data_IF_186272466826
#
_entry.id   IF_186272466826
#
_cell.length_a   1.000
_cell.length_b   1.000
_cell.length_c   1.000
_cell.angle_alpha   90.00
_cell.angle_beta   90.00
_cell.angle_gamma   90.00
#
_symmetry.space_group_name_H-M   'P 1'
#
loop_
_entity.id
_entity.type
_entity.pdbx_description
1 polymer ?
#
# COMPACT_ATOMS: atom_id res chain seq x y z
N UNK A 1 -17.20 6.98 -25.15
CA UNK A 1 -15.49 6.64 -25.28
C UNK A 1 -14.99 7.81 -25.95
N UNK A 2 -13.61 8.46 -25.34
CA UNK A 2 -13.49 9.05 -26.93
C UNK A 2 -12.93 8.36 -28.09
N UNK A 3 -12.87 8.22 -28.98
CA UNK A 3 -12.52 7.99 -30.70
C UNK A 3 -10.91 7.76 -30.19
N UNK A 4 -10.53 8.76 -29.94
CA UNK A 4 -8.93 8.72 -29.89
C UNK A 4 -8.26 7.37 -28.76
N UNK A 5 -9.13 7.82 -27.94
CA UNK A 5 -8.66 6.31 -26.64
C UNK A 5 -9.06 4.97 -27.56
N UNK A 6 -10.17 4.83 -27.52
CA UNK A 6 -10.91 3.90 -28.66
C UNK A 6 -9.97 3.29 -29.70
N UNK A 7 -9.28 3.99 -30.25
CA UNK A 7 -8.52 3.53 -31.88
C UNK A 7 -6.59 3.28 -31.09
N UNK A 8 -6.58 3.99 -29.73
CA UNK A 8 -5.36 3.27 -29.11
C UNK A 8 -5.86 2.19 -28.24
N UNK A 9 -6.35 1.57 -27.47
CA UNK A 9 -6.86 0.59 -27.10
C UNK A 9 -6.72 -0.36 -28.36
N UNK A 10 -7.31 -0.23 -29.33
CA UNK A 10 -6.97 -1.37 -30.57
C UNK A 10 -5.94 -1.46 -30.60
N UNK A 11 -5.23 -0.13 -30.89
CA UNK A 11 -3.65 -0.57 -31.66
C UNK A 11 -2.80 -1.23 -30.29
N UNK A 12 -3.02 -0.87 -29.40
CA UNK A 12 -2.23 -1.89 -27.90
C UNK A 12 -3.21 -2.99 -28.18
N UNK A 13 -3.97 -3.57 -28.18
CA UNK A 13 -4.54 -4.97 -28.48
C UNK A 13 -3.65 -5.53 -29.37
N UNK A 14 -3.55 -5.23 -30.93
CA UNK A 14 -3.13 -5.27 -32.03
C UNK A 14 -1.45 -5.65 -31.77
N UNK A 15 -0.59 -4.53 -30.74
CA UNK A 15 0.63 -4.53 -30.68
C UNK A 15 0.89 -6.16 -29.53
N UNK A 16 0.68 -6.18 -28.45
CA UNK A 16 -0.01 -7.45 -27.92
C UNK A 16 -0.09 -8.87 -28.76
N UNK A 17 -0.81 -8.95 -29.18
CA UNK A 17 -1.08 -9.72 -30.29
C UNK A 17 -0.27 -10.06 -31.32
N UNK A 18 0.24 -9.17 -32.11
CA UNK A 18 1.50 -9.19 -32.82
C UNK A 18 3.02 -9.61 -31.70
N UNK A 19 3.43 -8.90 -30.70
CA UNK A 19 4.25 -9.39 -30.09
C UNK A 19 4.29 -10.94 -29.79
N UNK A 20 3.06 -11.46 -28.82
CA UNK A 20 2.89 -12.65 -28.65
C UNK A 20 3.24 -13.85 -30.24
N UNK A 21 2.59 -13.64 -31.13
CA UNK A 21 2.48 -14.30 -32.22
C UNK A 21 4.12 -14.41 -32.91
N UNK A 22 4.98 -12.92 -32.55
CA UNK A 22 6.74 -12.99 -32.82
C UNK A 22 7.33 -14.11 -32.21
N UNK A 23 7.06 -14.01 -30.65
CA UNK A 23 7.76 -14.50 -29.80
C UNK A 23 8.88 -14.18 -29.69
N UNK A 24 9.41 -14.87 -28.54
CA UNK A 24 10.89 -14.05 -28.04
C UNK A 24 12.00 -13.26 -28.44
N UNK A 25 12.47 -13.70 -29.98
CA UNK A 25 13.52 -13.36 -30.45
C UNK A 25 12.69 -13.23 -31.84
N UNK A 26 12.06 -11.37 -32.15
CA UNK A 26 11.59 -10.93 -33.39
C UNK A 26 12.69 -10.71 -33.76
N UNK A 27 12.37 -10.41 -35.48
CA UNK A 27 12.85 -10.24 -36.62
C UNK A 27 13.26 -8.33 -36.22
N UNK A 28 14.12 -7.97 -36.50
CA UNK A 28 14.65 -6.37 -36.87
C UNK A 28 13.07 -6.27 -37.33
N UNK A 29 12.24 -7.02 -38.57
CA UNK A 29 11.34 -5.81 -39.33
C UNK A 29 10.11 -6.23 -38.75
N UNK A 30 9.83 -7.64 -37.51
CA UNK A 30 9.11 -7.49 -36.27
C UNK A 30 9.12 -6.45 -35.42
N UNK A 31 10.04 -6.09 -35.05
CA UNK A 31 10.46 -5.21 -33.74
C UNK A 31 10.23 -3.73 -34.21
N UNK A 32 10.49 -3.24 -35.70
CA UNK A 32 10.30 -2.25 -36.55
C UNK A 32 8.62 -2.08 -36.49
N UNK A 33 7.74 -2.59 -36.67
CA UNK A 33 6.84 -2.83 -36.65
C UNK A 33 5.63 -2.36 -35.42
N UNK A 34 6.43 -3.75 -34.31
CA UNK A 34 6.07 -2.84 -32.75
C UNK A 34 6.30 -1.43 -32.42
N UNK A 35 7.56 -1.10 -32.49
CA UNK A 35 7.96 0.12 -32.64
C UNK A 35 7.16 1.58 -33.44
N UNK A 36 6.37 0.95 -34.55
CA UNK A 36 5.73 1.73 -35.23
C UNK A 36 4.47 1.97 -34.51
N UNK A 37 3.82 1.05 -34.17
CA UNK A 37 2.40 1.12 -33.20
C UNK A 37 2.91 2.22 -32.21
N UNK A 38 4.19 1.58 -31.47
CA UNK A 38 4.44 3.00 -30.00
C UNK A 38 4.65 4.46 -30.45
N UNK A 39 5.27 5.07 -31.51
CA UNK A 39 5.31 6.02 -31.97
C UNK A 39 3.76 6.50 -32.08
N UNK A 40 2.78 5.43 -32.83
CA UNK A 40 1.26 5.88 -33.24
C UNK A 40 0.79 6.78 -31.89
N UNK A 41 0.95 5.74 -30.79
CA UNK A 41 0.32 5.90 -29.75
C UNK A 41 0.50 7.18 -28.48
N UNK A 42 2.06 7.26 -28.99
CA UNK A 42 2.88 8.05 -27.82
C UNK A 42 1.96 9.51 -27.73
N UNK A 43 1.58 10.42 -28.59
CA UNK A 43 1.15 11.65 -28.80
C UNK A 43 0.15 11.67 -28.06
N UNK A 44 -1.13 10.62 -27.82
CA UNK A 44 -2.27 10.50 -26.80
C UNK A 44 -1.61 10.77 -25.84
N UNK A 45 -0.71 9.53 -25.30
CA UNK A 45 -0.25 9.57 -23.92
C UNK A 45 0.42 11.02 -23.43
N UNK A 46 1.33 11.39 -24.21
CA UNK A 46 2.07 12.40 -23.90
C UNK A 46 1.02 13.94 -23.96
N UNK A 47 -0.34 13.71 -24.67
CA UNK A 47 -1.40 14.72 -24.58
C UNK A 47 -2.33 14.11 -22.90
N UNK A 48 -2.33 13.35 -22.98
CA UNK A 48 -3.03 12.67 -21.29
C UNK A 48 -2.13 13.13 -20.48
N UNK A 49 -0.66 13.06 -20.18
CA UNK A 49 0.29 13.50 -19.56
C UNK A 49 0.11 14.97 -18.92
N UNK A 50 -0.23 15.63 -20.46
CA UNK A 50 0.07 17.44 -19.76
C UNK A 50 -1.59 17.55 -19.40
N UNK A 51 -2.54 17.14 -19.48
CA UNK A 51 -3.51 17.24 -18.94
C UNK A 51 -4.21 17.01 -17.29
N UNK A 52 -4.70 17.98 -16.60
CA UNK A 52 -5.33 17.39 -15.39
C UNK A 52 -5.57 16.05 -15.03
N UNK A 53 -5.23 14.86 -14.46
CA UNK A 53 -6.00 13.41 -14.28
C UNK A 53 -7.33 13.62 -13.89
N UNK A 54 -8.47 12.98 -14.88
CA UNK A 54 -9.48 12.96 -14.64
C UNK A 54 -9.96 11.56 -14.92
N UNK A 55 -9.53 10.45 -14.60
CA UNK A 55 -9.16 9.16 -14.67
C UNK A 55 -10.27 8.82 -12.98
N UNK A 56 -10.38 7.15 -12.68
CA UNK A 56 -11.41 7.25 -11.96
C UNK A 56 -10.84 7.18 -10.43
N UNK A 57 -9.19 7.54 -10.58
CA UNK A 57 -8.61 7.71 -9.23
C UNK A 57 -7.60 6.21 -8.33
N UNK A 58 -7.42 5.03 -9.09
CA UNK A 58 -7.49 3.68 -8.66
C UNK A 58 -6.42 3.65 -8.69
N UNK A 59 -5.51 4.25 -9.17
CA UNK A 59 -4.05 3.98 -9.79
C UNK A 59 -4.87 2.32 -10.80
N UNK A 60 -3.12 1.98 -11.28
CA UNK A 60 -2.85 0.97 -12.04
C UNK A 60 -2.27 -0.59 -11.23
N UNK A 61 -2.30 -1.56 -12.24
CA UNK A 61 -1.90 -2.55 -11.83
C UNK A 61 -2.53 -3.47 -10.72
N UNK A 62 -2.48 -4.57 -10.54
CA UNK A 62 -3.13 -4.91 -9.48
C UNK A 62 -2.65 -4.81 -7.68
N UNK A 63 -3.34 -5.14 -6.89
CA UNK A 63 -3.03 -4.69 -6.04
C UNK A 63 -2.00 -5.28 -5.32
N UNK A 64 -0.41 -4.55 -5.15
CA UNK A 64 0.64 -5.23 -4.69
C UNK A 64 0.87 -5.41 -3.44
N UNK A 65 2.26 -5.58 -2.61
CA UNK A 65 1.88 -4.95 -1.35
C UNK A 65 1.81 -4.34 -0.67
N UNK A 66 1.21 -4.46 0.33
CA UNK A 66 0.11 -3.58 1.49
C UNK A 66 -0.85 -2.91 0.21
N UNK A 67 -1.38 -3.66 -0.83
CA UNK A 67 -2.53 -3.12 -1.67
C UNK A 67 -1.99 -1.56 -2.33
N UNK A 68 -0.81 -1.73 -2.69
CA UNK A 68 -0.28 -0.89 -2.96
C UNK A 68 -0.58 -0.57 -4.91
N UNK A 69 -1.15 0.30 -5.43
CA UNK A 69 -1.45 0.09 -6.97
C UNK A 69 -0.48 1.43 -7.34
N UNK A 70 -0.06 1.11 -8.58
CA UNK A 70 0.87 2.85 -9.19
C UNK A 70 0.16 3.96 -9.26
N UNK A 71 0.71 5.01 -9.16
CA UNK A 71 -0.22 6.59 -8.89
C UNK A 71 -0.13 6.51 -10.49
N UNK A 72 -1.06 7.73 -11.02
CA UNK A 72 -1.19 7.95 -12.25
C UNK A 72 -0.12 9.02 -12.52
N UNK A 73 0.57 9.33 -11.66
CA UNK A 73 1.93 10.25 -12.20
C UNK A 73 3.01 9.27 -12.64
N UNK A 74 2.95 8.61 -11.49
CA UNK A 74 4.27 7.53 -11.61
C UNK A 74 3.87 6.91 -13.25
N UNK A 75 2.90 6.50 -13.24
CA UNK A 75 2.92 5.52 -14.27
C UNK A 75 3.05 6.25 -15.94
N UNK A 76 2.27 8.23 -15.79
CA UNK A 76 2.53 8.63 -16.59
C UNK A 76 4.04 8.92 -16.91
N UNK A 77 4.90 8.83 -16.19
CA UNK A 77 6.71 9.37 -16.08
C UNK A 77 6.88 8.16 -16.86
N UNK A 78 6.61 7.10 -16.62
CA UNK A 78 7.36 5.44 -16.88
C UNK A 78 6.88 5.81 -18.18
N UNK A 79 5.38 5.70 -19.01
CA UNK A 79 5.24 6.12 -20.09
C UNK A 79 6.30 6.80 -20.94
N UNK A 80 5.95 7.73 -20.49
CA UNK A 80 6.53 8.30 -20.84
C UNK A 80 8.25 8.78 -21.52
N UNK A 81 8.80 8.00 -20.35
CA UNK A 81 10.33 7.44 -20.68
C UNK A 81 10.69 6.14 -21.38
N UNK A 82 9.44 5.55 -21.69
CA UNK A 82 9.29 4.25 -22.37
C UNK A 82 9.06 3.88 -23.64
N UNK A 83 9.37 4.88 -24.43
CA UNK A 83 9.48 4.90 -25.91
C UNK A 83 9.09 3.07 -27.08
N UNK A 84 9.55 2.69 -26.10
CA UNK A 84 10.07 1.00 -26.32
C UNK A 84 8.76 0.23 -26.31
N UNK A 85 8.73 -0.63 -27.22
CA UNK A 85 7.60 -1.75 -27.70
C UNK A 85 7.83 -2.96 -26.97
N UNK A 86 8.16 -3.05 -25.62
CA UNK A 86 7.60 -4.14 -24.56
C UNK A 86 6.49 -4.62 -24.45
N UNK A 87 6.15 -5.77 -24.31
CA UNK A 87 4.80 -6.31 -24.03
C UNK A 87 4.61 -5.78 -23.01
N UNK A 88 5.69 -5.70 -21.26
CA UNK A 88 4.93 -5.10 -20.54
C UNK A 88 4.23 -3.41 -21.05
N UNK A 89 5.00 -2.63 -21.16
CA UNK A 89 4.60 -0.95 -21.92
C UNK A 89 3.46 -0.96 -22.28
N UNK A 90 3.00 -2.25 -23.63
CA UNK A 90 1.77 -2.41 -23.41
C UNK A 90 0.39 -2.49 -23.11
N UNK A 91 0.89 -3.36 -21.98
CA UNK A 91 -0.22 -3.48 -20.66
C UNK A 91 -0.30 -2.38 -20.20
N UNK A 92 0.92 -1.47 -19.83
CA UNK A 92 0.78 -0.45 -18.47
C UNK A 92 -0.10 0.51 -19.75
N UNK A 93 0.32 0.56 -20.61
CA UNK A 93 -0.73 1.80 -21.80
C UNK A 93 -2.43 1.61 -21.63
N UNK A 94 -2.76 0.20 -21.69
CA UNK A 94 -3.84 -0.73 -21.47
C UNK A 94 -4.94 0.09 -20.34
N UNK A 95 -4.08 -0.17 -19.41
CA UNK A 95 -4.33 0.05 -17.94
C UNK A 95 -4.34 1.36 -17.73
N UNK A 96 -4.07 2.62 -18.57
CA UNK A 96 -3.88 4.07 -18.20
C UNK A 96 -5.27 4.16 -19.19
N UNK A 97 -5.58 3.73 -20.49
CA UNK A 97 -6.38 3.97 -21.16
C UNK A 97 -7.71 3.64 -20.54
N UNK A 98 -7.90 2.39 -20.02
CA UNK A 98 -8.81 2.28 -19.23
C UNK A 98 -9.23 3.05 -18.35
N UNK A 99 -8.15 3.63 -17.53
CA UNK A 99 -8.57 4.38 -16.41
C UNK A 99 -9.17 6.18 -16.85
N UNK A 100 -8.22 6.17 -17.77
CA UNK A 100 -8.29 7.43 -18.44
C UNK A 100 -9.89 7.74 -19.46
N UNK A 101 -10.56 6.77 -19.78
CA UNK A 101 -11.71 6.57 -20.33
C UNK A 101 -12.83 6.11 -19.70
N UNK A 102 -12.32 5.82 -18.24
CA UNK A 102 -13.59 5.71 -16.73
C UNK A 102 -14.12 4.57 -17.48
N UNK A 103 -13.08 3.29 -17.95
CA UNK A 103 -14.50 1.76 -18.76
C UNK A 103 -14.55 0.95 -17.04
N UNK A 104 -15.81 0.53 -17.39
CA UNK A 104 -16.74 0.07 -16.37
C UNK A 104 -15.88 -1.48 -16.37
N UNK A 105 -16.08 -2.29 -15.35
CA UNK A 105 -15.36 -3.87 -15.14
C UNK A 105 -15.80 -4.35 -16.51
N UNK A 106 -17.16 -4.25 -16.76
CA UNK A 106 -17.47 -5.02 -17.96
C UNK A 106 -17.05 -4.75 -19.24
N UNK A 107 -16.16 -3.61 -19.64
CA UNK A 107 -16.17 -2.84 -20.84
C UNK A 107 -14.69 -2.84 -20.78
N UNK A 108 -13.48 -3.48 -19.78
CA UNK A 108 -12.28 -3.85 -19.67
C UNK A 108 -12.82 -4.90 -19.69
N UNK A 109 -13.11 -5.94 -19.10
CA UNK A 109 -13.46 -7.61 -19.73
C UNK A 109 -13.04 -7.27 -21.50
N UNK A 110 -14.41 -6.86 -21.82
CA UNK A 110 -14.71 -7.08 -22.64
C UNK A 110 -13.55 -6.98 -23.88
N UNK A 111 -12.19 -5.73 -23.46
CA UNK A 111 -11.57 -5.56 -24.17
C UNK A 111 -10.33 -6.69 -23.76
N UNK A 112 -10.46 -7.06 -23.00
CA UNK A 112 -9.49 -7.84 -22.10
C UNK A 112 -9.56 -9.69 -22.75
N UNK A 113 -10.90 -9.55 -23.66
CA UNK A 113 -10.95 -10.78 -24.01
C UNK A 113 -10.47 -11.55 -25.24
N UNK A 114 -10.04 -10.02 -25.68
CA UNK A 114 -9.11 -10.01 -27.28
C UNK A 114 -7.59 -10.36 -26.93
N UNK A 115 -7.20 -10.20 -26.14
CA UNK A 115 -5.98 -10.27 -26.17
C UNK A 115 -5.69 -12.07 -25.91
N UNK A 116 -4.70 -12.20 -26.86
CA UNK A 116 -3.99 -14.09 -27.19
C UNK A 116 -2.96 -14.17 -26.25
N UNK A 117 -2.15 -13.33 -25.50
CA UNK A 117 -1.26 -13.88 -24.48
C UNK A 117 -2.20 -13.93 -23.36
N UNK A 118 -2.37 -14.78 -22.80
CA UNK A 118 -2.63 -15.73 -21.80
C UNK A 118 -1.91 -14.90 -20.56
N UNK A 119 -0.89 -14.21 -20.53
CA UNK A 119 0.17 -13.78 -19.46
C UNK A 119 -0.17 -12.62 -18.88
N UNK A 120 -0.70 -11.92 -20.51
CA UNK A 120 -0.63 -10.09 -19.84
C UNK A 120 -2.38 -10.26 -19.70
N UNK A 121 -3.22 -11.03 -20.11
CA UNK A 121 -4.57 -11.23 -20.01
C UNK A 121 -4.62 -11.45 -18.75
N UNK A 122 -4.17 -11.86 -17.62
CA UNK A 122 -4.26 -12.55 -16.63
C UNK A 122 -3.61 -11.40 -15.54
N UNK A 123 -2.82 -10.48 -16.07
CA UNK A 123 -2.30 -9.33 -15.50
C UNK A 123 -3.46 -8.33 -16.00
N UNK A 124 -4.25 -8.48 -16.61
CA UNK A 124 -5.15 -7.08 -16.98
C UNK A 124 -6.80 -7.97 -16.19
N UNK A 125 -6.68 -8.79 -16.20
CA UNK A 125 -7.91 -9.37 -15.58
C UNK A 125 -7.56 -9.36 -13.93
N UNK A 126 -6.29 -9.50 -13.39
CA UNK A 126 -6.07 -8.91 -12.21
C UNK A 126 -6.29 -7.57 -11.74
N UNK A 127 -5.85 -6.72 -12.65
CA UNK A 127 -6.04 -5.02 -12.63
C UNK A 127 -7.67 -5.02 -12.78
N UNK A 128 -8.63 -5.60 -13.75
CA UNK A 128 -10.16 -5.60 -13.19
C UNK A 128 -10.84 -5.85 -12.02
N UNK A 129 -10.14 -6.98 -11.62
CA UNK A 129 -10.22 -7.78 -9.93
C UNK A 129 -9.78 -6.62 -8.51
N UNK A 130 -8.68 -5.74 -8.82
CA UNK A 130 -8.40 -4.87 -7.91
C UNK A 130 -9.04 -3.67 -8.06
N UNK A 131 -9.77 -3.11 -9.24
CA UNK A 131 -10.85 -1.87 -9.39
C UNK A 131 -11.89 -2.24 -8.58
N UNK A 132 -12.65 -3.46 -8.85
CA UNK A 132 -14.19 -4.26 -8.78
C UNK A 132 -13.78 -4.47 -6.56
N UNK A 133 -12.89 -4.89 -6.50
CA UNK A 133 -12.38 -5.07 -4.93
C UNK A 133 -12.47 -3.68 -4.01
N UNK A 134 -12.12 -2.75 -4.64
CA UNK A 134 -11.72 -1.34 -4.28
C UNK A 134 -12.97 -0.75 -4.35
N UNK A 135 -13.95 -1.26 -5.05
CA UNK A 135 -15.20 -0.75 -5.58
C UNK A 135 -16.48 -0.94 -4.33
N UNK A 136 -15.72 -2.40 -3.94
CA UNK A 136 -16.61 -3.10 -2.86
C UNK A 136 -17.30 -4.07 -3.65
N UNK A 137 -16.71 -4.48 -5.31
CA UNK A 137 -17.56 -5.91 -5.51
C UNK A 137 -16.83 -7.36 -5.67
N UNK A 138 -16.65 -7.46 -4.32
CA UNK A 138 -15.61 -8.77 -3.82
C UNK A 138 -16.28 -10.23 -4.85
N UNK A 139 -17.93 -10.18 -4.18
CA UNK A 139 -18.01 -11.14 -5.32
C UNK A 139 -18.35 -11.37 -6.42
N UNK A 140 -17.87 -10.07 -7.15
CA UNK A 140 -17.53 -10.45 -8.93
C UNK A 140 -16.40 -10.61 -9.07
N UNK A 141 -15.17 -10.56 -8.09
CA UNK A 141 -14.17 -10.70 -8.30
C UNK A 141 -14.02 -12.22 -8.26
N UNK A 142 -14.86 -12.77 -7.12
CA UNK A 142 -15.08 -14.04 -7.58
C UNK A 142 -15.62 -14.72 -8.67
N UNK A 143 -16.40 -14.28 -9.15
CA UNK A 143 -17.32 -15.05 -10.09
C UNK A 143 -17.08 -14.64 -12.03
N UNK A 144 -16.73 -13.28 -11.93
CA UNK A 144 -16.52 -13.00 -12.92
C UNK A 144 -14.82 -13.18 -13.50
N UNK A 145 -14.17 -12.87 -12.44
CA UNK A 145 -12.46 -12.54 -12.87
C UNK A 145 -11.79 -13.98 -12.47
N UNK A 146 -12.06 -14.11 -11.33
CA UNK A 146 -11.27 -15.48 -10.75
C UNK A 146 -11.49 -16.96 -11.66
N UNK A 147 -12.58 -17.01 -11.99
CA UNK A 147 -12.86 -19.01 -13.00
C UNK A 147 -11.74 -18.04 -14.63
N UNK A 148 -11.71 -17.24 -15.04
CA UNK A 148 -11.16 -16.57 -16.23
C UNK A 148 -9.71 -16.71 -16.09
N UNK A 149 -9.09 -16.92 -14.68
CA UNK A 149 -7.68 -16.88 -14.87
C UNK A 149 -7.17 -18.22 -15.05
N UNK A 150 -6.14 -18.29 -15.32
CA UNK A 150 -5.18 -19.61 -15.38
C UNK A 150 -5.62 -20.34 -13.40
N UNK A 151 -5.22 -21.01 -13.91
CA UNK A 151 -5.28 -22.16 -12.61
C UNK A 151 -3.99 -21.58 -11.79
N UNK A 152 -2.87 -21.80 -12.38
CA UNK A 152 -1.26 -21.09 -11.34
C UNK A 152 -1.83 -19.91 -11.22
N UNK A 153 -2.63 -19.09 -11.40
CA UNK A 153 -2.70 -17.11 -11.44
C UNK A 153 -4.30 -17.53 -10.31
N UNK A 154 -4.86 -18.06 -10.36
CA UNK A 154 -6.33 -18.05 -9.78
C UNK A 154 -6.09 -17.28 -8.27
N UNK A 155 -4.92 -17.89 -7.44
CA UNK A 155 -4.41 -17.56 -5.95
C UNK A 155 -4.24 -15.98 -6.08
N UNK A 156 -4.03 -15.54 -7.19
CA UNK A 156 -3.50 -13.73 -7.63
C UNK A 156 -4.63 -13.35 -7.23
N UNK A 157 -6.21 -13.31 -7.51
CA UNK A 157 -7.35 -13.18 -7.16
C UNK A 157 -7.59 -13.02 -5.41
N UNK A 158 -7.17 -14.15 -5.12
CA UNK A 158 -7.40 -14.71 -3.71
C UNK A 158 -6.63 -12.97 -2.76
N UNK A 159 -5.54 -12.90 -3.23
CA UNK A 159 -4.53 -11.89 -2.73
C UNK A 159 -5.56 -10.83 -2.84
N UNK A 160 -5.76 -10.31 -4.21
CA UNK A 160 -6.48 -8.81 -4.36
C UNK A 160 -7.66 -9.03 -3.66
N UNK A 161 -8.48 -9.96 -3.11
CA UNK A 161 -9.68 -10.07 -2.07
C UNK A 161 -8.99 -10.12 -0.59
N UNK A 162 -8.14 -10.78 -0.34
CA UNK A 162 -7.57 -11.02 1.02
C UNK A 162 -7.03 -9.54 1.51
N UNK A 163 -6.18 -8.15 0.48
CA UNK A 163 -5.29 -6.98 0.74
C UNK A 163 -7.06 -5.85 0.66
N UNK A 164 -7.75 -6.54 0.39
CA UNK A 164 -9.00 -5.51 0.22
C UNK A 164 -9.64 -5.80 1.54
N UNK A 165 -10.39 -6.44 1.91
CA UNK A 165 -10.83 -7.13 3.22
C UNK A 165 -9.66 -6.76 4.34
N UNK A 166 -8.48 -6.88 4.29
CA UNK A 166 -7.74 -6.62 5.52
C UNK A 166 -7.82 -4.90 5.27
N UNK A 167 -7.94 -3.85 4.63
CA UNK A 167 -7.66 -2.45 3.98
C UNK A 167 -9.01 -2.20 4.37
N UNK A 168 -9.95 -2.62 4.10
CA UNK A 168 -11.34 -2.32 4.75
C UNK A 168 -11.83 -2.49 6.65
N UNK A 169 -10.78 -3.20 6.87
CA UNK A 169 -10.75 -4.27 8.55
C UNK A 169 -11.78 -4.95 8.61
N UNK A 170 -12.15 -5.00 7.61
CA UNK A 170 -13.24 -6.79 7.67
C UNK A 170 -12.78 -7.78 8.08
N UNK A 171 -12.77 -8.09 9.12
CA UNK A 171 -12.48 -9.46 9.82
C UNK A 171 -12.87 -10.34 9.64
N UNK A 172 -15.14 -10.11 9.17
CA UNK A 172 -15.23 -11.42 8.84
C UNK A 172 -15.38 -11.61 7.39
N UNK A 173 -15.07 -11.42 6.59
CA UNK A 173 -14.93 -11.15 4.96
C UNK A 173 -13.58 -11.90 4.85
N UNK A 174 -12.31 -11.14 4.98
CA UNK A 174 -10.81 -12.16 5.29
C UNK A 174 -10.92 -13.12 5.98
N UNK A 175 -11.36 -13.36 7.04
CA UNK A 175 -11.30 -14.90 7.78
C UNK A 175 -12.17 -15.95 6.72
N UNK A 176 -13.23 -15.66 6.27
CA UNK A 176 -14.00 -16.61 5.03
C UNK A 176 -13.34 -16.81 3.86
N UNK A 177 -12.34 -15.52 3.17
CA UNK A 177 -11.41 -15.85 1.84
C UNK A 177 -10.56 -17.01 2.82
N UNK A 178 -9.52 -16.37 3.41
CA UNK A 178 -8.36 -16.93 4.10
C UNK A 178 -8.57 -18.56 4.24
N UNK A 179 -9.63 -19.08 4.58
CA UNK A 179 -9.78 -20.48 4.77
C UNK A 179 -10.24 -21.45 2.85
N UNK A 180 -10.36 -20.55 2.23
CA UNK A 180 -10.45 -21.11 0.72
C UNK A 180 -8.75 -20.96 0.20
N UNK A 181 -8.21 -19.67 0.33
CA UNK A 181 -6.94 -19.11 -0.35
C UNK A 181 -5.90 -20.41 -0.11
N UNK A 182 -5.40 -20.47 -1.41
CA UNK A 182 -4.23 -21.71 -1.38
C UNK A 182 -3.01 -20.59 -0.43
N UNK A 183 -2.92 -21.40 0.67
CA UNK A 183 -2.25 -20.76 1.67
C UNK A 183 -0.10 -21.15 1.38
N UNK A 184 0.21 -22.04 0.72
CA UNK A 184 1.77 -22.40 -0.40
C UNK A 184 2.09 -21.65 -0.84
N UNK A 185 1.10 -20.77 -1.78
CA UNK A 185 1.59 -19.88 -2.60
C UNK A 185 1.89 -18.49 -2.28
N UNK A 186 0.86 -18.35 -0.94
CA UNK A 186 0.86 -16.70 -0.84
C UNK A 186 1.16 -16.59 0.84
N UNK A 187 2.23 -17.16 1.01
CA UNK A 187 2.45 -17.52 2.25
C UNK A 187 3.08 -15.67 2.90
N UNK A 188 3.69 -15.19 2.23
CA UNK A 188 4.87 -14.02 2.35
C UNK A 188 3.26 -12.56 2.19
N UNK A 189 2.63 -12.83 1.23
CA UNK A 189 1.68 -11.98 1.16
C UNK A 189 0.41 -11.97 2.13
N UNK A 190 -0.18 -13.45 2.30
CA UNK A 190 -0.59 -12.84 3.92
C UNK A 190 -0.31 -12.98 4.91
N UNK A 191 1.43 -12.84 5.36
CA UNK A 191 1.45 -12.26 6.63
C UNK A 191 1.43 -10.89 6.03
N UNK A 192 1.94 -10.14 5.58
CA UNK A 192 1.14 -9.17 4.93
C UNK A 192 0.30 -8.27 4.82
N UNK A 193 -0.83 -9.34 4.81
CA UNK A 193 -2.76 -8.94 4.71
C UNK A 193 -2.82 -9.09 6.26
N UNK A 194 -2.15 -10.03 6.76
CA UNK A 194 -2.97 -10.14 8.41
C UNK A 194 -2.46 -8.93 8.89
N UNK A 195 -0.90 -8.60 8.69
CA UNK A 195 -0.32 -7.50 9.51
C UNK A 195 -1.24 -6.15 9.38
N UNK A 196 -1.48 -5.83 7.90
CA UNK A 196 -2.34 -4.62 7.42
C UNK A 196 -4.08 -5.03 8.05
N UNK A 197 -4.90 -5.88 8.29
CA UNK A 197 -5.69 -6.15 8.99
C UNK A 197 -5.39 -5.76 10.67
N UNK A 198 -4.77 -6.03 10.83
CA UNK A 198 -4.48 -5.83 12.69
C UNK A 198 -4.24 -4.66 12.84
N UNK A 199 -3.79 -3.60 11.58
CA UNK A 199 -3.54 -2.08 12.01
C UNK A 199 -4.84 -1.70 11.70
N UNK A 200 -5.56 -1.55 10.64
CA UNK A 200 -6.69 -1.73 10.12
C UNK A 200 -7.91 -1.30 11.33
N UNK A 201 -8.33 -3.09 11.64
CA UNK A 201 -8.99 -3.13 12.70
C UNK A 201 -8.42 -2.31 14.32
N UNK A 202 -7.47 -2.04 14.49
CA UNK A 202 -6.31 -1.28 15.55
C UNK A 202 -7.08 0.42 15.57
N UNK A 203 -6.67 0.89 14.04
CA UNK A 203 -7.43 1.80 13.75
C UNK A 203 -8.53 2.93 14.03
N UNK A 204 -9.53 1.55 13.20
CA UNK A 204 -10.83 1.74 13.03
C UNK A 204 -11.54 1.19 14.49
N UNK A 205 -11.26 0.30 15.28
CA UNK A 205 -12.29 -0.41 16.04
C UNK A 205 -11.60 0.03 17.57
N UNK A 206 -10.33 0.20 17.46
CA UNK A 206 -9.59 0.33 18.43
C UNK A 206 -8.69 -0.73 18.87
N UNK A 207 -7.80 -0.52 19.93
CA UNK A 207 -7.16 -1.53 19.80
C UNK A 207 -7.48 -2.42 20.49
N UNK A 208 -8.14 -2.83 21.50
CA UNK A 208 -8.90 -4.34 22.16
C UNK A 208 -9.23 -5.33 21.19
N UNK A 209 -10.06 -4.25 20.21
CA UNK A 209 -10.22 -5.42 19.08
C UNK A 209 -9.60 -5.77 18.75
N UNK A 210 -8.35 -5.00 18.25
CA UNK A 210 -7.17 -5.81 17.44
C UNK A 210 -6.28 -6.93 18.51
N UNK A 211 -6.18 -6.79 19.79
CA UNK A 211 -5.79 -7.73 20.60
C UNK A 211 -6.51 -8.95 20.38
N UNK A 212 -7.33 -8.85 21.29
CA UNK A 212 -8.74 -9.69 20.60
C UNK A 212 -8.84 -10.42 19.32
N UNK A 213 -8.45 -9.80 18.03
CA UNK A 213 -8.52 -10.69 17.02
C UNK A 213 -6.90 -11.16 16.96
N UNK A 214 -5.89 -10.97 17.54
CA UNK A 214 -4.76 -11.59 17.97
C UNK A 214 -4.65 -12.41 18.71
N UNK A 215 -5.37 -12.25 19.53
CA UNK A 215 -5.54 -13.83 20.38
C UNK A 215 -6.80 -14.91 20.07
N UNK A 216 -7.57 -14.58 20.00
CA UNK A 216 -8.53 -15.44 19.55
C UNK A 216 -8.49 -16.44 18.37
N UNK A 217 -8.03 -15.33 17.09
CA UNK A 217 -8.01 -16.45 15.74
C UNK A 217 -6.48 -16.79 15.37
N UNK A 218 -6.88 -17.72 14.95
CA UNK A 218 -5.82 -18.79 14.17
C UNK A 218 -4.65 -18.11 13.15
N UNK A 219 -3.65 -18.12 13.37
CA UNK A 219 -2.76 -17.15 12.67
C UNK A 219 -2.24 -15.92 12.49
N UNK A 220 -3.30 -15.09 13.72
CA UNK A 220 -2.69 -13.91 14.22
C UNK A 220 -2.31 -14.47 15.69
N UNK A 221 -1.11 -13.98 16.21
CA UNK A 221 -0.69 -13.92 17.50
C UNK A 221 0.02 -13.03 17.84
N UNK A 222 1.29 -13.04 18.39
CA UNK A 222 1.86 -11.94 19.29
C UNK A 222 2.85 -11.35 18.85
N UNK A 223 2.82 -11.85 17.44
CA UNK A 223 3.87 -11.59 16.18
C UNK A 223 3.40 -9.69 15.88
N UNK A 224 2.05 -9.76 15.56
CA UNK A 224 0.78 -8.76 15.11
C UNK A 224 0.67 -7.67 16.59
N UNK A 225 0.70 -8.06 18.03
CA UNK A 225 0.17 -6.87 18.53
C UNK A 225 1.44 -5.79 18.66
N UNK A 226 2.47 -5.79 19.19
CA UNK A 226 3.21 -4.85 18.46
C UNK A 226 2.60 -3.55 16.98
N UNK A 227 2.41 -4.21 16.10
CA UNK A 227 1.93 -3.42 14.81
C UNK A 227 0.32 -2.84 14.97
N UNK A 228 -0.53 -3.39 15.81
CA UNK A 228 -1.62 -3.13 16.57
C UNK A 228 -1.39 -2.03 17.31
N UNK A 229 -0.31 -2.22 18.25
CA UNK A 229 -0.14 -0.66 19.51
C UNK A 229 0.30 0.67 19.06
N UNK A 230 1.23 0.52 17.66
CA UNK A 230 1.83 1.18 16.94
C UNK A 230 0.67 1.95 16.26
N UNK A 231 -0.20 1.52 15.58
CA UNK A 231 -1.00 1.86 14.35
C UNK A 231 -1.78 2.45 15.52
N UNK A 232 -2.45 2.12 16.62
CA UNK A 232 -3.13 3.02 17.66
C UNK A 232 -3.56 4.20 18.16
N UNK A 233 -1.34 3.68 18.40
CA UNK A 233 -0.93 5.15 19.21
C UNK A 233 -1.17 6.24 17.57
N UNK A 234 -0.76 5.87 16.99
CA UNK A 234 -1.12 7.01 15.86
C UNK A 234 -2.31 7.86 15.29
N UNK A 235 -3.35 7.17 16.00
CA UNK A 235 -4.65 7.60 15.94
C UNK A 235 -5.13 8.15 17.10
N UNK A 236 -4.81 8.03 18.60
CA UNK A 236 -5.17 8.84 19.65
C UNK A 236 -4.26 10.09 20.43
N UNK A 237 -4.60 10.46 21.09
CA UNK A 237 -4.28 11.59 21.71
C UNK A 237 -3.19 10.88 23.08
N UNK A 238 -2.23 11.97 23.58
CA UNK A 238 -1.68 11.37 24.99
C UNK A 238 -2.30 10.74 25.48
N UNK A 239 -3.47 11.24 25.77
CA UNK A 239 -3.73 11.04 27.32
C UNK A 239 -4.71 10.31 27.26
N UNK A 240 -4.99 9.57 25.91
CA UNK A 240 -6.10 8.66 25.92
C UNK A 240 -4.39 7.44 25.17
N UNK A 241 -3.75 7.37 25.32
CA UNK A 241 -2.98 6.34 25.19
C UNK A 241 -2.33 6.22 26.85
N UNK A 242 -1.95 7.03 27.50
CA UNK A 242 -1.86 6.47 28.68
C UNK A 242 -2.63 5.96 29.39
N UNK A 243 -3.80 6.19 29.11
CA UNK A 243 -5.12 5.86 30.38
C UNK A 243 -5.27 4.08 29.85
N UNK A 244 -5.31 3.90 28.17
CA UNK A 244 -5.12 2.61 27.55
C UNK A 244 -3.80 1.81 28.25
N UNK A 245 -2.65 2.38 28.48
CA UNK A 245 -1.19 1.91 28.93
C UNK A 245 -1.61 1.77 30.50
N UNK A 246 -2.01 2.00 31.12
CA UNK A 246 -2.51 2.28 32.78
C UNK A 246 -3.65 1.11 33.01
N UNK A 247 -4.35 0.99 32.25
CA UNK A 247 -5.74 -0.44 31.72
C UNK A 247 -4.85 -1.43 31.31
N UNK A 248 -3.79 -1.59 31.05
CA UNK A 248 -3.04 -2.66 30.32
C UNK A 248 -1.18 -3.07 31.47
N UNK A 249 -1.11 -2.23 32.28
CA UNK A 249 0.33 -2.60 32.23
C UNK A 249 0.62 -3.67 32.09
N UNK A 250 0.45 -5.08 32.36
CA UNK A 250 0.97 -6.36 32.43
C UNK A 250 1.20 -6.81 31.19
N UNK A 251 0.81 -5.91 29.63
CA UNK A 251 1.34 -6.04 28.50
C UNK A 251 2.67 -5.47 28.25
N UNK A 252 3.31 -4.69 29.23
CA UNK A 252 4.58 -4.14 29.20
C UNK A 252 5.62 -4.43 29.98
N UNK A 253 5.08 -5.71 31.07
CA UNK A 253 6.32 -6.11 31.66
C UNK A 253 7.58 -6.34 31.00
N UNK A 254 6.98 -6.96 29.51
CA UNK A 254 8.32 -7.69 28.96
C UNK A 254 8.88 -6.86 27.64
N UNK A 255 8.13 -5.70 27.54
CA UNK A 255 8.45 -4.91 26.45
C UNK A 255 9.12 -3.48 26.91
N UNK A 256 10.34 -3.65 27.37
CA UNK A 256 11.17 -1.84 27.71
C UNK A 256 11.31 -1.35 26.74
N UNK A 257 10.84 -0.31 27.44
CA UNK A 257 10.81 0.75 26.09
C UNK A 257 9.53 0.78 25.37
N UNK A 258 8.78 -0.01 25.02
CA UNK A 258 7.37 -0.18 24.58
C UNK A 258 6.01 1.11 24.72
N UNK A 259 6.64 1.70 26.05
CA UNK A 259 5.47 2.50 26.25
C UNK A 259 5.51 3.98 26.24
N UNK A 260 6.85 4.20 26.20
CA UNK A 260 7.30 5.26 25.62
C UNK A 260 7.53 5.37 23.80
N UNK A 261 7.58 4.43 23.31
CA UNK A 261 7.21 4.58 22.27
C UNK A 261 6.17 4.89 21.47
N UNK A 262 5.31 4.04 22.09
CA UNK A 262 3.16 4.76 21.68
C UNK A 262 2.97 6.06 22.49
N UNK A 263 3.80 6.21 23.49
CA UNK A 263 3.28 7.67 24.00
C UNK A 263 4.53 9.05 22.68
N UNK A 264 5.48 8.44 22.41
CA UNK A 264 5.84 9.17 21.72
C UNK A 264 5.77 9.50 20.21
N UNK A 265 4.30 8.06 19.74
CA UNK A 265 4.15 8.46 18.41
C UNK A 265 2.65 8.58 18.84
N UNK A 266 1.69 8.67 19.83
CA UNK A 266 0.58 9.32 19.83
C UNK A 266 1.32 11.03 20.17
N UNK A 267 2.32 11.57 20.54
CA UNK A 267 2.22 12.69 20.23
C UNK A 267 2.60 13.35 19.37
N UNK A 268 3.33 12.26 18.33
CA UNK A 268 3.69 12.97 16.86
C UNK A 268 2.77 12.78 16.20
N UNK A 269 1.93 11.58 15.97
CA UNK A 269 1.24 11.39 14.65
C UNK A 269 -0.31 11.29 14.96
N UNK A 270 -0.54 11.55 16.63
CA UNK A 270 -2.19 10.99 16.97
C UNK A 270 -2.26 12.80 16.77
N UNK A 271 -4.03 13.09 16.84
CA UNK A 271 -4.50 13.99 17.27
C UNK A 271 -4.02 14.92 17.83
N UNK A 272 -3.94 16.54 18.23
CA UNK A 272 -4.25 17.27 18.90
C UNK A 272 -5.24 18.13 19.40
N UNK A 273 -5.41 17.74 20.62
CA UNK A 273 -6.19 18.89 21.31
C UNK A 273 -6.43 20.39 20.77
N UNK A 274 -7.47 20.65 19.56
CA UNK A 274 -7.39 22.18 18.94
C UNK A 274 -7.62 22.67 20.29
N UNK A 275 -7.11 24.47 20.41
CA UNK A 275 -7.26 25.47 20.96
C UNK A 275 -7.01 25.17 22.72
N UNK A 276 -6.11 24.28 22.78
CA UNK A 276 -6.16 23.90 24.66
C UNK A 276 -4.35 24.33 24.47
N UNK A 277 -4.06 25.83 24.79
CA UNK A 277 -2.34 26.22 25.39
C UNK A 277 -2.42 25.89 27.04
N UNK A 278 -2.56 24.36 26.82
CA UNK A 278 -2.75 23.53 28.29
C UNK A 278 -1.70 22.18 28.07
N UNK A 279 -0.43 22.25 29.47
CA UNK A 279 0.10 20.53 29.47
C UNK A 279 0.74 20.44 28.24
N UNK A 280 1.46 20.56 26.92
CA UNK A 280 2.14 20.04 26.44
C UNK A 280 2.80 19.19 27.51
N UNK A 281 2.66 17.43 26.87
CA UNK A 281 3.49 16.43 26.76
C UNK A 281 4.70 16.43 26.65
N UNK A 282 5.48 17.28 25.99
CA UNK A 282 6.73 17.06 25.63
C UNK A 282 7.87 17.25 26.56
N UNK A 283 7.85 18.03 27.22
CA UNK A 283 8.69 17.94 28.69
C UNK A 283 8.90 16.65 29.35
N UNK A 284 7.81 16.30 29.56
CA UNK A 284 7.42 14.58 30.47
C UNK A 284 7.99 13.53 29.65
N UNK A 285 7.56 13.31 28.00
CA UNK A 285 8.09 12.45 27.57
C UNK A 285 9.38 12.37 27.33
N UNK A 286 10.04 14.18 27.04
CA UNK A 286 11.76 13.68 26.71
C UNK A 286 12.31 13.23 27.73
N UNK A 287 11.75 13.86 29.29
CA UNK A 287 12.39 13.20 30.74
C UNK A 287 12.20 11.58 30.36
N UNK A 288 11.20 11.05 30.19
CA UNK A 288 10.74 9.59 30.10
C UNK A 288 11.93 8.80 29.03
N UNK A 289 11.74 9.48 27.80
CA UNK A 289 12.59 9.18 26.79
C UNK A 289 14.45 9.20 27.23
N UNK A 290 14.52 10.16 27.78
CA UNK A 290 15.88 10.22 28.42
C UNK A 290 16.51 9.35 29.35
N UNK A 291 15.41 8.59 29.87
CA UNK A 291 15.74 7.83 31.04
C UNK A 291 15.62 6.41 30.26
N UNK A 292 15.43 6.53 29.36
CA UNK A 292 15.48 4.88 28.38
C UNK A 292 16.48 4.11 28.59
N UNK A 293 17.21 3.07 28.79
CA UNK A 293 18.50 2.48 28.95
C UNK A 293 18.52 2.21 27.50
N UNK A 294 19.69 2.55 27.69
CA UNK A 294 21.25 2.93 26.49
C UNK A 294 21.56 1.50 25.37
N UNK A 295 21.32 0.56 26.27
CA UNK A 295 21.00 -1.09 25.69
C UNK A 295 20.13 -0.98 24.90
N UNK A 296 19.01 -0.44 24.77
CA UNK A 296 18.05 -0.59 23.85
C UNK A 296 17.89 -0.15 22.75
N UNK A 297 17.89 -1.23 21.44
CA UNK A 297 17.78 -0.78 20.32
C UNK A 297 16.51 -1.27 19.27
N UNK A 298 16.18 -0.22 18.33
CA UNK A 298 15.14 0.17 17.03
C UNK A 298 15.88 -0.61 15.91
N UNK A 299 16.23 -1.41 15.18
CA UNK A 299 16.95 -2.04 14.46
C UNK A 299 18.70 -1.63 14.79
N UNK A 300 19.09 -0.80 14.04
CA UNK A 300 20.34 -0.59 14.08
C UNK A 300 20.88 0.98 15.20
N UNK A 301 19.98 1.12 15.11
CA UNK A 301 20.09 2.41 16.44
C UNK A 301 19.43 2.23 17.88
N UNK A 302 19.92 3.03 18.47
CA UNK A 302 19.70 3.22 19.88
C UNK A 302 18.02 3.40 20.13
N UNK A 303 17.53 2.88 21.03
CA UNK A 303 15.84 3.55 21.13
C UNK A 303 15.95 4.56 21.22
N UNK A 304 16.46 5.23 22.29
CA UNK A 304 15.96 6.90 22.73
C UNK A 304 16.47 7.18 21.88
N UNK A 305 17.40 7.45 21.09
CA UNK A 305 18.21 8.46 19.88
C UNK A 305 16.89 8.05 18.92
N UNK A 306 16.37 7.76 18.76
CA UNK A 306 15.12 7.28 17.58
C UNK A 306 13.87 7.58 18.01
N UNK A 307 13.72 7.78 19.25
CA UNK A 307 12.73 8.39 19.99
C UNK A 307 12.58 10.07 20.21
N UNK A 308 13.99 10.49 20.46
CA UNK A 308 14.14 11.64 20.55
C UNK A 308 13.87 12.38 19.14
N UNK A 309 14.80 11.94 18.09
CA UNK A 309 14.00 12.17 16.34
C UNK A 309 12.58 12.39 16.56
N UNK A 310 11.73 11.52 16.83
CA UNK A 310 10.76 11.33 16.88
C UNK A 310 9.59 12.97 17.16
N UNK A 311 10.31 12.73 18.46
CA UNK A 311 9.60 14.07 19.19
C UNK A 311 10.36 15.47 18.67
N UNK A 312 11.27 15.48 18.24
CA UNK A 312 11.98 16.63 18.18
C UNK A 312 11.84 17.22 16.47
N UNK A 313 11.39 16.13 15.69
CA UNK A 313 10.29 16.44 14.66
C UNK A 313 9.15 16.83 14.87
N UNK A 314 8.74 16.44 15.86
CA UNK A 314 6.91 16.53 16.34
C UNK A 314 6.48 17.86 16.62
N UNK A 315 8.02 18.40 17.65
CA UNK A 315 7.70 19.99 18.00
C UNK A 315 7.57 20.80 17.24
N UNK A 316 8.34 20.80 15.97
CA UNK A 316 8.80 21.81 14.97
C UNK A 316 10.12 22.52 15.45
N UNK A 317 10.23 23.71 14.43
CA UNK A 317 11.50 24.41 14.98
C UNK A 317 11.33 25.01 16.12
N UNK A 318 12.79 25.20 16.62
CA UNK A 318 12.89 25.94 18.53
C UNK A 318 13.51 25.52 19.24
N UNK A 319 13.45 25.72 20.59
CA UNK A 319 14.25 25.04 21.47
C UNK A 319 14.18 23.60 21.94
N UNK A 320 12.90 22.98 21.70
CA UNK A 320 12.72 21.94 22.18
C UNK A 320 12.98 21.13 21.43
N UNK A 321 13.24 21.57 19.60
CA UNK A 321 13.91 20.57 19.27
C UNK A 321 15.60 20.30 18.85
N UNK A 322 15.98 21.58 19.55
CA UNK A 322 17.49 21.59 19.57
C UNK A 322 17.88 20.84 21.18
N UNK A 323 17.01 20.63 22.21
CA UNK A 323 17.15 19.88 23.25
C UNK A 323 17.38 18.41 22.87
N UNK A 324 16.37 17.48 22.07
CA UNK A 324 16.32 16.55 21.44
C UNK A 324 17.50 16.13 20.79
N UNK A 325 18.05 17.29 19.94
CA UNK A 325 19.02 17.09 18.95
C UNK A 325 20.55 16.95 19.69
N UNK A 326 20.59 17.69 21.19
CA UNK A 326 21.84 17.67 21.83
C UNK A 326 21.64 16.68 22.91
N UNK A 327 20.61 15.80 22.74
CA UNK A 327 20.35 14.25 23.25
C UNK A 327 21.15 13.25 22.61
N UNK A 328 20.93 13.25 21.37
CA UNK A 328 20.61 12.34 20.37
C UNK A 328 22.46 12.14 20.15
N UNK A 329 23.17 10.55 20.67
CA UNK A 329 24.22 10.15 20.37
C UNK A 329 24.75 10.10 19.15
N UNK A 330 23.66 9.63 17.80
CA UNK A 330 23.89 8.95 16.82
C UNK A 330 24.31 10.38 15.65
N UNK A 331 25.22 10.55 15.19
CA UNK A 331 25.60 12.28 14.46
C UNK A 331 24.87 12.13 13.16
N UNK A 332 24.06 10.92 12.57
CA UNK A 332 23.33 10.84 11.70
C UNK A 332 21.85 10.98 11.30
N UNK A 333 21.21 10.62 12.38
CA UNK A 333 20.01 10.99 13.10
C UNK A 333 19.88 12.21 13.54
N UNK A 334 20.93 13.08 14.16
CA UNK A 334 21.07 14.29 14.40
C UNK A 334 20.73 15.05 13.59
N UNK A 335 21.20 15.11 12.41
CA UNK A 335 21.21 15.34 11.48
C UNK A 335 20.15 15.90 10.59
N UNK A 336 19.17 14.87 10.96
CA UNK A 336 17.43 15.06 10.17
C UNK A 336 17.39 16.10 10.90
N UNK A 337 17.42 16.35 12.02
CA UNK A 337 17.23 17.39 12.73
C UNK A 337 17.11 19.13 12.62
N UNK A 338 18.25 19.28 11.46
CA UNK A 338 19.05 20.38 10.88
C UNK A 338 18.41 20.89 9.99
N UNK A 339 17.42 19.96 9.17
CA UNK A 339 16.35 20.34 8.22
C UNK A 339 15.29 21.10 8.20
#
# INVERSE_FOLDING_TARGET
MDPRIHDALTRCLHAINLDNAFGYYPSAEQKAQLDALAIEIQPLIDALAAEPYAGKGLGCGYLGHRGYRTPWAAMMHRLQGSRNSHSLSWKDRIEVLFDTAGLGASEMLAWTQQVEDDILRDHLLLHIAADLAIEGEMTRVEQEITPRLRPDMAHRADRVLLMEYARRGDVSGFLRKQKKADQRQERHTLLDARALLVERVAAQQGLDAALHLCEETKGFGDGYRAAAMRTYAATVDVARMRAWIAAHATLFASAAGLEEELLVKAYAKGPRPDGIDGDDPFDELFARVDAIDKSLRHGDVRLRDSLLLDLGMAVGPGARRLLCRKKIGNASIKRELDA
#
